data_IF_679618705203
#
_entry.id   IF_679618705203
#
_cell.length_a   1.000
_cell.length_b   1.000
_cell.length_c   1.000
_cell.angle_alpha   90.00
_cell.angle_beta   90.00
_cell.angle_gamma   90.00
#
_symmetry.space_group_name_H-M   'P 1'
#
loop_
_entity.id
_entity.type
_entity.pdbx_description
1 polymer ?
#
# COMPACT_ATOMS: atom_id res chain seq x y z
N UNK A 1 5.64 -37.96 7.08
CA UNK A 1 4.97 -36.63 6.19
C UNK A 1 5.51 -36.27 5.51
N UNK A 2 5.57 -36.41 4.29
CA UNK A 2 6.51 -34.85 3.51
C UNK A 2 6.11 -33.47 4.05
N UNK A 3 7.25 -32.88 4.55
CA UNK A 3 6.64 -31.26 4.69
C UNK A 3 6.22 -30.61 3.27
N UNK A 4 5.02 -29.66 3.41
CA UNK A 4 4.92 -29.25 2.36
C UNK A 4 5.37 -27.48 1.96
N UNK A 5 6.54 -27.97 1.69
CA UNK A 5 7.12 -26.62 0.53
C UNK A 5 6.79 -25.74 0.45
N UNK A 6 6.16 -24.63 0.53
CA UNK A 6 5.10 -23.36 0.05
C UNK A 6 6.36 -22.66 -0.74
N UNK A 7 5.67 -23.06 -2.13
CA UNK A 7 6.60 -22.52 -3.62
C UNK A 7 5.30 -21.14 -3.67
N UNK A 8 6.53 -19.84 -3.78
CA UNK A 8 5.70 -19.07 -4.62
C UNK A 8 5.58 -18.67 -5.81
N UNK A 9 5.26 -18.46 -6.59
CA UNK A 9 4.69 -18.35 -7.73
C UNK A 9 4.71 -16.86 -8.05
N UNK A 10 5.55 -16.51 -8.89
CA UNK A 10 5.28 -14.54 -9.43
C UNK A 10 5.21 -14.74 -10.21
N UNK A 11 4.07 -13.98 -11.12
CA UNK A 11 3.61 -13.88 -12.35
C UNK A 11 3.17 -12.16 -12.69
N UNK A 12 3.68 -11.75 -13.43
CA UNK A 12 3.56 -10.11 -14.43
C UNK A 12 2.28 -10.34 -15.11
N UNK A 13 0.86 -9.41 -14.12
CA UNK A 13 -0.37 -9.38 -15.53
C UNK A 13 -0.32 -7.87 -15.60
N UNK A 14 -0.61 -7.75 -17.05
CA UNK A 14 -1.32 -6.27 -17.73
C UNK A 14 -2.32 -6.03 -16.55
N UNK A 15 -3.00 -4.95 -16.03
CA UNK A 15 -3.79 -4.40 -16.20
C UNK A 15 -4.20 -3.10 -16.39
N UNK A 16 -5.45 -2.73 -17.14
CA UNK A 16 -5.61 -1.61 -17.74
C UNK A 16 -5.62 -0.45 -16.84
N UNK A 17 -5.67 -0.40 -15.65
CA UNK A 17 -6.04 0.82 -14.96
C UNK A 17 -5.66 0.48 -13.73
N UNK A 18 -5.51 1.05 -12.99
CA UNK A 18 -5.32 1.26 -11.25
C UNK A 18 -6.42 2.06 -10.59
N UNK A 19 -7.19 0.92 -9.72
CA UNK A 19 -8.36 1.07 -9.06
C UNK A 19 -8.30 1.79 -7.23
N UNK A 20 -8.04 2.84 -7.23
CA UNK A 20 -7.72 3.13 -5.59
C UNK A 20 -8.98 3.81 -5.00
N UNK A 21 -9.40 3.20 -3.67
CA UNK A 21 -9.79 3.63 -2.76
C UNK A 21 -10.04 5.41 -2.34
N UNK A 22 -10.98 6.21 -2.30
CA UNK A 22 -10.34 7.60 -2.13
C UNK A 22 -11.81 7.56 -0.91
N UNK A 23 -10.94 8.57 0.38
CA UNK A 23 -11.96 8.80 1.25
C UNK A 23 -12.37 11.19 1.13
N UNK A 24 -13.78 10.84 0.75
CA UNK A 24 -14.22 12.32 0.73
C UNK A 24 -13.45 13.34 -0.55
N UNK A 25 -13.24 12.77 -1.76
CA UNK A 25 -12.87 12.53 -2.95
C UNK A 25 -11.01 12.85 -2.87
N UNK A 26 -10.21 12.53 -1.65
CA UNK A 26 -9.05 12.14 -1.39
C UNK A 26 -8.31 10.99 -1.38
N UNK A 27 -7.19 11.02 -1.79
CA UNK A 27 -6.39 9.50 -2.47
C UNK A 27 -5.82 9.62 -0.36
N UNK A 28 -6.26 8.39 0.06
CA UNK A 28 -5.92 7.80 1.39
C UNK A 28 -4.78 6.53 1.37
N UNK A 29 -4.38 6.52 2.43
CA UNK A 29 -3.82 5.28 2.77
C UNK A 29 -3.92 4.44 4.38
N UNK A 30 -3.94 3.58 4.39
CA UNK A 30 -4.30 2.54 5.35
C UNK A 30 -3.57 1.99 6.35
N UNK A 31 -3.51 2.63 7.78
CA UNK A 31 -2.38 1.82 8.68
C UNK A 31 -3.47 1.15 9.71
N UNK A 32 -3.01 -0.07 9.94
CA UNK A 32 -3.28 -0.82 10.50
C UNK A 32 -2.25 -1.02 12.14
N UNK A 33 -2.91 -0.69 13.04
CA UNK A 33 -1.98 -0.54 14.61
C UNK A 33 -3.21 -1.72 15.32
N UNK A 34 -2.18 -2.42 16.43
CA UNK A 34 -2.52 -3.35 17.18
C UNK A 34 -2.54 -1.96 18.72
N UNK A 35 -3.30 -2.04 19.18
CA UNK A 35 -2.92 -1.19 20.69
C UNK A 35 -1.86 -1.69 21.85
N UNK A 36 -1.96 -3.10 21.16
CA UNK A 36 -1.65 -3.89 22.78
C UNK A 36 -0.06 -4.48 22.03
N UNK A 37 0.39 -4.50 20.99
CA UNK A 37 1.61 -4.44 20.66
C UNK A 37 2.45 -3.59 19.27
N UNK A 38 3.51 -3.04 19.79
CA UNK A 38 3.86 -2.23 18.43
C UNK A 38 4.63 -3.36 17.79
N UNK A 39 4.91 -4.65 17.72
CA UNK A 39 5.64 -5.96 17.03
C UNK A 39 4.93 -6.54 16.09
N UNK A 40 4.87 -6.66 14.96
CA UNK A 40 5.72 -6.26 14.13
C UNK A 40 5.67 -5.05 13.16
N UNK A 41 5.42 -3.77 14.03
CA UNK A 41 5.09 -2.44 13.45
C UNK A 41 3.91 -2.21 12.79
N UNK A 42 3.36 -0.69 12.52
CA UNK A 42 2.44 -0.35 11.76
C UNK A 42 2.41 -0.95 10.17
N UNK A 43 1.77 -2.26 10.02
CA UNK A 43 1.32 -2.67 8.59
C UNK A 43 0.34 -1.69 7.63
N UNK A 44 1.56 -1.41 6.44
CA UNK A 44 0.57 -0.04 5.93
C UNK A 44 -0.84 -1.58 5.00
N UNK A 45 -1.36 -1.39 4.53
CA UNK A 45 -2.98 -1.72 3.60
C UNK A 45 -2.97 -1.16 2.25
N UNK A 46 -2.20 -1.70 1.17
CA UNK A 46 -2.59 -1.37 -0.06
C UNK A 46 -3.87 -0.65 -0.25
N UNK A 47 -4.76 0.21 -0.76
CA UNK A 47 -5.36 0.68 -1.31
C UNK A 47 -5.76 0.75 -2.56
N UNK A 48 -4.32 0.03 -3.57
CA UNK A 48 -4.57 0.41 -4.63
C UNK A 48 -4.68 -0.80 -5.25
N UNK A 49 -5.38 -1.11 -6.68
CA UNK A 49 -5.45 -2.72 -6.94
C UNK A 49 -5.73 -2.15 -8.78
N UNK A 50 -5.20 -3.44 -9.17
CA UNK A 50 -5.32 -3.22 -10.74
C UNK A 50 -6.62 -3.82 -10.92
N UNK A 51 -7.20 -4.45 -10.22
CA UNK A 51 -8.71 -5.19 -10.33
C UNK A 51 -9.72 -4.29 -9.79
N UNK A 52 -10.56 -3.74 -10.33
CA UNK A 52 -12.18 -2.48 -9.36
C UNK A 52 -12.55 -3.54 -8.37
N UNK A 53 -13.40 -4.82 -8.56
CA UNK A 53 -13.35 -5.28 -7.71
C UNK A 53 -12.84 -5.55 -6.23
N UNK A 54 -11.62 -5.57 -6.55
CA UNK A 54 -11.49 -5.21 -5.03
C UNK A 54 -10.88 -3.87 -4.14
N UNK A 55 -11.21 -3.38 -5.33
CA UNK A 55 -10.89 -1.93 -4.95
C UNK A 55 -12.69 -1.41 -4.40
N UNK A 56 -13.47 -2.01 -4.83
CA UNK A 56 -15.23 -2.07 -4.46
C UNK A 56 -15.37 -2.67 -3.30
N UNK A 57 -14.71 -3.80 -3.23
CA UNK A 57 -15.06 -4.69 -1.78
C UNK A 57 -14.49 -4.31 -0.58
N UNK A 58 -12.97 -3.41 -0.73
CA UNK A 58 -12.53 -2.30 0.08
C UNK A 58 -13.29 -0.98 0.47
N UNK A 59 -14.04 -0.73 -0.36
CA UNK A 59 -14.88 0.60 0.03
C UNK A 59 -15.95 0.48 0.43
N UNK A 60 -16.58 -0.60 0.25
CA UNK A 60 -18.13 -1.20 0.64
C UNK A 60 -17.47 -1.41 2.21
N UNK A 61 -16.54 -2.37 2.50
CA UNK A 61 -16.04 -2.76 3.76
C UNK A 61 -15.93 -1.62 4.53
N UNK A 62 -14.78 -0.85 4.27
CA UNK A 62 -14.74 0.63 5.12
C UNK A 62 -16.12 1.58 5.19
N UNK A 63 -16.96 1.59 4.51
CA UNK A 63 -18.17 2.18 4.19
C UNK A 63 -19.13 1.79 5.46
N UNK A 64 -18.98 0.43 5.58
CA UNK A 64 -19.92 -0.29 6.86
C UNK A 64 -19.03 -0.28 7.90
N UNK A 65 -17.64 -0.57 7.96
CA UNK A 65 -16.78 -0.41 9.10
C UNK A 65 -17.16 0.97 9.86
N UNK A 66 -17.30 2.26 8.96
CA UNK A 66 -16.99 3.75 9.53
C UNK A 66 -18.15 4.48 9.79
N UNK A 67 -19.76 3.47 8.91
CA UNK A 67 -20.83 4.10 9.32
C UNK A 67 -20.57 5.41 8.38
N UNK A 68 -20.08 5.22 6.91
CA UNK A 68 -19.96 6.54 5.97
C UNK A 68 -20.41 5.75 4.52
N UNK A 69 -20.51 6.73 4.07
CA UNK A 69 -20.77 6.40 2.16
C UNK A 69 -19.63 7.44 1.72
N UNK A 70 -18.49 7.50 2.33
CA UNK A 70 -17.40 8.69 2.07
C UNK A 70 -15.90 7.82 0.98
N UNK A 71 -16.20 6.80 1.09
CA UNK A 71 -15.32 5.51 0.64
C UNK A 71 -16.09 5.47 -0.81
N UNK A 72 -15.07 5.99 -1.77
CA UNK A 72 -15.29 5.71 -3.15
C UNK A 72 -14.01 5.17 -4.30
N UNK A 73 -14.15 4.43 -5.12
CA UNK A 73 -13.14 3.81 -5.65
C UNK A 73 -12.84 4.79 -7.32
N UNK A 74 -11.73 5.24 -7.48
CA UNK A 74 -11.35 6.25 -8.34
C UNK A 74 -10.43 5.32 -9.21
N UNK A 75 -10.92 5.36 -10.66
CA UNK A 75 -10.24 4.56 -11.92
C UNK A 75 -9.03 5.45 -12.03
N UNK A 76 -7.53 5.14 -12.49
CA UNK A 76 -6.51 6.30 -12.12
C UNK A 76 -5.82 5.78 -13.44
N UNK A 77 -6.09 6.16 -15.00
CA UNK A 77 -5.71 5.84 -16.34
C UNK A 77 -3.52 6.95 -16.73
N UNK A 78 -3.74 7.61 -15.83
CA UNK A 78 -2.47 8.63 -15.95
C UNK A 78 -2.18 8.77 -14.62
N UNK A 79 -0.83 8.57 -14.12
CA UNK A 79 0.43 8.85 -13.47
C UNK A 79 1.39 9.61 -14.18
N UNK A 80 1.79 10.53 -13.07
CA UNK A 80 3.42 11.11 -13.52
C UNK A 80 4.24 10.60 -12.83
N UNK A 81 5.40 10.55 -13.68
CA UNK A 81 6.93 9.94 -13.18
C UNK A 81 7.18 10.65 -12.00
N UNK A 82 7.57 10.04 -10.82
CA UNK A 82 7.82 10.86 -10.27
C UNK A 82 9.10 10.00 -9.44
N UNK A 83 10.71 10.45 -9.55
CA UNK A 83 11.67 9.76 -8.65
C UNK A 83 12.36 10.68 -7.81
N UNK A 84 12.72 9.24 -7.03
CA UNK A 84 13.41 9.68 -5.91
C UNK A 84 14.48 10.67 -5.70
N UNK A 85 14.42 11.75 -5.27
CA UNK A 85 15.94 12.77 -5.10
C UNK A 85 17.00 11.73 -4.89
N UNK A 86 18.22 11.91 -5.26
CA UNK A 86 19.26 10.87 -5.00
C UNK A 86 19.55 11.28 -3.46
N UNK A 87 19.80 9.52 -2.63
CA UNK A 87 19.78 9.48 -1.42
C UNK A 87 21.40 10.47 -0.99
N UNK A 88 21.42 11.24 0.01
CA UNK A 88 22.87 12.43 -0.09
C UNK A 88 24.15 11.16 0.48
N UNK A 89 24.99 11.52 -0.44
CA UNK A 89 26.03 10.22 -0.35
C UNK A 89 26.60 10.29 1.31
N UNK A 90 26.56 9.37 1.78
CA UNK A 90 27.19 8.76 3.16
C UNK A 90 28.61 9.75 3.29
N UNK A 91 28.38 10.79 4.36
CA UNK A 91 29.35 11.74 5.00
C UNK A 91 30.77 10.96 4.94
N UNK A 92 31.80 11.30 4.72
CA UNK A 92 33.25 10.83 5.22
C UNK A 92 33.05 11.21 6.69
N UNK A 93 33.48 9.53 7.24
CA UNK A 93 33.56 9.01 8.53
C UNK A 93 34.39 10.25 8.90
N UNK A 94 34.55 11.20 9.84
CA UNK A 94 35.42 11.72 10.48
C UNK A 94 36.69 10.62 10.98
N UNK A 95 37.88 10.25 10.77
CA UNK A 95 38.92 9.57 11.08
C UNK A 95 38.86 10.10 12.62
N UNK A 96 38.41 9.79 13.73
CA UNK A 96 39.16 9.63 15.42
C UNK A 96 40.43 9.47 14.93
N UNK A 97 41.36 10.98 15.46
CA UNK A 97 42.92 10.65 15.49
C UNK A 97 42.69 9.77 17.07
N UNK A 98 43.83 8.35 16.80
CA UNK A 98 44.69 8.07 18.47
C UNK A 98 44.82 9.11 18.81
#
# INVERSE_FOLDING_TARGET
MPANRKHHIVEILEAEAIYAVFYDGRPVNLRERCSAYDYPGPKYKKVSFPNPGHAFNLAEKLNARFQTDKFAVYKLTVGELVTEPPKPEPKPRKKKKQ
#
